data_IF_559806235736
#
_entry.id   IF_559806235736
#
_cell.length_a   1.000
_cell.length_b   1.000
_cell.length_c   1.000
_cell.angle_alpha   90.00
_cell.angle_beta   90.00
_cell.angle_gamma   90.00
#
_symmetry.space_group_name_H-M   'P 1'
#
loop_
_entity.id
_entity.type
_entity.pdbx_description
1 polymer ?
#
# COMPACT_ATOMS: atom_id res chain seq x y z
N UNK A 1 -4.62 -4.24 -8.72
CA UNK A 1 -3.17 -3.81 -9.30
C UNK A 1 -3.12 -2.45 -9.95
N UNK A 2 -3.43 -2.77 -11.15
CA UNK A 2 -3.79 -1.89 -12.07
C UNK A 2 -4.29 -0.54 -12.06
N UNK A 3 -5.47 0.04 -10.75
CA UNK A 3 -6.01 0.88 -10.26
C UNK A 3 -5.08 1.79 -9.36
N UNK A 4 -4.72 0.44 -8.44
CA UNK A 4 -3.66 0.87 -7.12
C UNK A 4 -2.12 1.69 -8.01
N UNK A 5 -1.80 0.51 -9.14
CA UNK A 5 -0.39 1.40 -10.03
C UNK A 5 -0.66 2.79 -10.38
N UNK A 6 -2.00 2.85 -11.01
CA UNK A 6 -2.32 4.56 -11.78
C UNK A 6 -2.17 5.05 -10.41
N UNK A 7 -2.94 4.90 -9.39
CA UNK A 7 -2.72 5.58 -8.85
C UNK A 7 -1.40 6.16 -7.93
N UNK A 8 -0.85 5.28 -7.89
CA UNK A 8 0.51 5.44 -7.21
C UNK A 8 1.13 6.51 -7.87
N UNK A 9 1.30 6.10 -9.16
CA UNK A 9 2.06 6.74 -10.26
C UNK A 9 1.59 8.38 -10.07
N UNK A 10 0.16 8.43 -9.85
CA UNK A 10 -0.56 10.07 -9.91
C UNK A 10 0.06 10.86 -8.54
N UNK A 11 0.39 10.08 -7.59
CA UNK A 11 0.69 10.67 -6.50
C UNK A 11 2.50 10.68 -6.24
N UNK A 12 2.81 10.28 -6.96
CA UNK A 12 4.55 10.11 -7.06
C UNK A 12 5.70 9.13 -6.12
N UNK A 13 4.53 8.02 -6.08
CA UNK A 13 5.05 6.99 -5.44
C UNK A 13 6.38 6.27 -5.71
N UNK A 14 7.67 5.94 -5.36
CA UNK A 14 8.69 5.58 -6.07
C UNK A 14 8.79 4.48 -6.95
N UNK A 15 7.81 3.52 -6.09
CA UNK A 15 7.39 1.91 -6.84
C UNK A 15 6.65 1.53 -6.26
N UNK A 16 6.17 0.32 -6.56
CA UNK A 16 4.99 -0.52 -6.10
C UNK A 16 5.54 -1.99 -5.49
N UNK A 17 5.35 -3.03 -4.57
CA UNK A 17 5.93 -4.20 -4.68
C UNK A 17 4.69 -5.34 -4.73
N UNK A 18 4.43 -5.97 -5.27
CA UNK A 18 3.39 -7.03 -5.68
C UNK A 18 4.09 -8.16 -4.60
N UNK A 19 3.69 -8.47 -3.73
CA UNK A 19 3.72 -9.80 -2.80
C UNK A 19 2.72 -10.85 -3.27
N UNK A 20 2.82 -11.95 -2.15
CA UNK A 20 1.95 -13.27 -2.83
C UNK A 20 1.15 -12.94 -3.54
N UNK A 21 0.05 -13.63 -4.47
CA UNK A 21 -0.74 -13.87 -4.94
C UNK A 21 -2.04 -12.98 -5.45
N UNK A 22 -0.66 -11.68 -6.21
CA UNK A 22 -1.38 -10.79 -6.87
C UNK A 22 -1.05 -10.69 -7.91
N UNK A 23 -2.34 -9.91 -8.87
CA UNK A 23 -2.49 -10.44 -10.22
C UNK A 23 -0.90 -10.09 -11.07
N UNK A 24 -1.18 -10.66 -12.04
CA UNK A 24 0.21 -10.38 -12.74
C UNK A 24 0.12 -9.05 -12.84
N UNK A 25 0.85 -8.48 -13.33
CA UNK A 25 1.15 -6.66 -13.34
C UNK A 25 1.57 -6.78 -14.90
N UNK A 26 1.66 -7.40 -15.84
CA UNK A 26 1.58 -7.34 -17.07
C UNK A 26 0.52 -7.96 -18.19
N UNK A 27 -0.28 -8.42 -17.39
CA UNK A 27 -1.49 -9.08 -18.21
C UNK A 27 -2.32 -7.90 -18.29
N UNK A 28 -2.80 -8.03 -19.86
CA UNK A 28 -3.56 -7.08 -20.62
C UNK A 28 -4.49 -6.00 -19.96
N UNK A 29 -5.48 -6.59 -19.14
CA UNK A 29 -6.31 -5.88 -18.56
C UNK A 29 -5.85 -4.62 -17.27
N UNK A 30 -4.73 -5.56 -16.78
CA UNK A 30 -3.94 -4.98 -15.86
C UNK A 30 -3.12 -3.32 -16.59
N UNK A 31 -2.66 -3.80 -17.57
CA UNK A 31 -1.45 -2.83 -18.26
C UNK A 31 -2.55 -1.58 -18.83
N UNK A 32 -4.04 -2.05 -19.54
CA UNK A 32 -5.04 -1.09 -19.79
C UNK A 32 -5.50 0.11 -18.31
N UNK A 33 -5.32 -0.91 -17.27
CA UNK A 33 -6.23 0.10 -15.93
C UNK A 33 -4.88 0.71 -15.50
N UNK A 34 -4.03 0.94 -15.90
CA UNK A 34 -2.81 1.80 -15.42
C UNK A 34 -2.53 3.23 -16.49
N UNK A 35 -3.32 3.24 -17.27
CA UNK A 35 -3.32 4.45 -18.19
C UNK A 35 -2.33 5.05 -18.40
N UNK A 36 -1.21 3.89 -18.59
CA UNK A 36 0.34 3.67 -18.91
C UNK A 36 1.51 4.45 -18.16
N UNK A 37 0.96 4.18 -16.84
CA UNK A 37 1.73 4.41 -15.41
C UNK A 37 2.54 3.28 -15.57
N UNK A 38 2.20 1.92 -16.25
CA UNK A 38 2.75 0.90 -16.70
C UNK A 38 4.57 0.86 -17.14
N UNK A 39 4.40 2.41 -17.65
CA UNK A 39 6.05 2.97 -18.33
C UNK A 39 6.71 3.70 -17.32
N UNK A 40 5.69 4.08 -16.32
CA UNK A 40 6.90 5.78 -16.00
C UNK A 40 6.81 4.90 -14.00
N UNK A 41 5.81 4.08 -13.75
CA UNK A 41 6.49 4.13 -12.26
C UNK A 41 7.22 2.41 -11.75
N UNK A 42 8.14 1.67 -11.43
CA UNK A 42 8.75 0.41 -11.04
C UNK A 42 7.81 -0.01 -10.51
N UNK A 43 7.83 -1.56 -11.07
CA UNK A 43 6.70 -2.75 -10.31
C UNK A 43 7.57 -3.71 -9.91
N UNK A 44 7.73 -4.53 -8.58
CA UNK A 44 8.47 -5.45 -8.21
C UNK A 44 7.89 -6.83 -7.86
N UNK A 45 8.09 -7.66 -8.42
CA UNK A 45 7.67 -9.10 -7.57
C UNK A 45 8.60 -9.14 -6.42
N UNK A 46 7.94 -9.41 -5.17
CA UNK A 46 8.69 -10.22 -4.15
C UNK A 46 8.15 -11.11 -3.21
N UNK A 47 8.33 -11.54 -1.93
CA UNK A 47 8.38 -12.79 -1.29
C UNK A 47 8.04 -10.97 -0.04
N UNK A 48 7.21 -11.64 0.78
CA UNK A 48 6.42 -10.15 1.52
C UNK A 48 8.12 -10.08 3.27
N UNK A 49 8.42 -11.12 3.46
CA UNK A 49 9.97 -10.92 4.41
C UNK A 49 11.12 -10.96 3.96
N UNK A 50 11.45 -10.71 2.12
CA UNK A 50 12.16 -10.55 1.26
C UNK A 50 12.13 -8.45 1.03
N UNK A 51 11.14 -7.79 1.28
CA UNK A 51 10.34 -6.66 1.04
C UNK A 51 10.70 -6.49 2.00
N UNK A 52 10.47 -6.82 3.22
CA UNK A 52 10.58 -6.09 4.37
C UNK A 52 11.69 -6.39 4.97
N UNK A 53 12.53 -7.49 4.64
CA UNK A 53 13.76 -7.30 5.10
C UNK A 53 14.92 -5.60 4.44
N UNK A 54 14.54 -6.01 3.11
CA UNK A 54 14.84 -4.63 2.45
C UNK A 54 14.72 -2.97 2.51
N UNK A 55 13.25 -3.01 3.39
CA UNK A 55 12.93 -1.92 3.41
C UNK A 55 13.60 -1.33 5.08
N UNK A 56 14.22 -2.41 6.05
CA UNK A 56 14.26 -2.36 6.78
C UNK A 56 15.87 -1.69 6.73
N UNK A 57 16.42 -2.60 6.06
CA UNK A 57 18.11 -2.21 5.49
C UNK A 57 18.20 -0.71 5.44
N UNK A 58 17.13 -0.50 4.27
CA UNK A 58 17.39 0.96 3.90
C UNK A 58 16.59 1.71 5.08
N UNK A 59 16.15 1.61 6.15
CA UNK A 59 15.75 2.20 6.81
C UNK A 59 14.25 2.90 6.67
N UNK A 60 13.73 2.25 5.78
CA UNK A 60 12.25 2.74 5.31
C UNK A 60 11.17 2.14 6.89
N UNK A 61 10.66 2.81 7.10
CA UNK A 61 9.32 2.44 8.13
C UNK A 61 8.55 1.37 7.42
N UNK A 62 8.03 0.32 7.56
CA UNK A 62 6.89 0.10 7.35
C UNK A 62 5.86 -0.45 7.83
N UNK A 63 4.74 -0.02 7.39
CA UNK A 63 3.34 0.17 7.87
C UNK A 63 2.16 -0.81 7.27
N UNK A 64 0.99 -1.21 8.31
CA UNK A 64 0.25 -2.16 7.58
C UNK A 64 -1.54 -1.28 7.96
N UNK A 65 -2.38 -1.51 6.95
CA UNK A 65 -3.57 -1.56 7.09
C UNK A 65 -4.41 -2.28 7.63
N UNK A 66 -4.96 -2.11 8.95
CA UNK A 66 -5.74 -2.22 9.82
C UNK A 66 -6.34 -1.94 10.64
N UNK A 67 -7.57 -3.03 11.92
CA UNK A 67 -8.69 -2.16 12.91
C UNK A 67 -7.89 -3.18 14.35
N UNK A 68 -7.04 -2.87 14.65
CA UNK A 68 -6.66 -3.55 15.96
C UNK A 68 -6.70 -2.62 16.75
N UNK A 69 -6.26 -3.06 17.90
CA UNK A 69 -6.79 -1.92 19.25
C UNK A 69 -5.46 -0.94 19.34
N UNK A 70 -4.12 -1.31 18.75
CA UNK A 70 -3.32 -0.74 18.92
C UNK A 70 -3.19 0.30 17.69
N UNK A 71 -3.89 0.40 16.48
CA UNK A 71 -3.60 0.69 15.39
C UNK A 71 -3.75 1.99 15.12
N UNK A 72 -3.25 3.22 14.87
CA UNK A 72 -3.22 4.59 14.98
C UNK A 72 -3.77 5.36 13.77
N UNK A 73 -4.65 6.56 13.74
CA UNK A 73 -4.72 7.20 12.60
C UNK A 73 -3.85 7.49 11.56
N UNK A 74 -3.97 7.25 10.42
CA UNK A 74 -3.78 7.60 9.23
C UNK A 74 -2.65 8.74 9.24
N UNK A 75 -3.57 10.02 9.86
CA UNK A 75 -3.13 11.32 9.76
C UNK A 75 -2.26 11.51 11.22
N UNK A 76 -1.75 10.54 11.79
CA UNK A 76 -1.29 10.62 12.95
C UNK A 76 0.33 10.45 13.33
N UNK A 77 1.12 9.47 11.82
CA UNK A 77 2.27 9.27 11.60
C UNK A 77 2.74 9.63 10.28
N UNK A 78 4.21 9.81 10.34
CA UNK A 78 4.69 10.50 9.31
C UNK A 78 4.89 9.71 8.04
N UNK A 79 4.72 9.87 7.01
CA UNK A 79 4.38 8.75 6.04
C UNK A 79 5.11 9.28 4.70
N UNK A 80 6.21 10.31 4.92
CA UNK A 80 6.85 11.10 3.29
C UNK A 80 7.62 9.90 3.36
N UNK A 81 8.12 9.25 4.14
CA UNK A 81 9.37 8.42 3.19
C UNK A 81 8.61 7.05 4.20
N UNK A 82 7.99 6.02 3.67
CA UNK A 82 7.62 4.93 4.30
C UNK A 82 7.24 3.95 2.93
N UNK A 83 6.77 3.02 3.64
CA UNK A 83 5.88 2.19 2.84
C UNK A 83 4.87 1.65 3.20
N UNK A 84 3.87 1.29 2.97
CA UNK A 84 2.40 0.80 3.16
C UNK A 84 1.96 -0.89 2.49
N UNK A 85 1.56 -1.65 3.25
CA UNK A 85 1.10 -2.71 2.78
C UNK A 85 -0.53 -2.69 2.72
N UNK A 86 -0.87 -2.89 1.60
CA UNK A 86 -2.51 -2.85 1.51
C UNK A 86 -3.03 -3.85 1.45
N UNK A 87 -3.83 -4.41 2.04
CA UNK A 87 -4.43 -6.22 2.12
C UNK A 87 -5.65 -6.13 0.96
N UNK A 88 -5.75 -7.49 0.43
CA UNK A 88 -6.27 -7.80 -0.05
C UNK A 88 -8.02 -7.88 0.33
N UNK A 89 -8.75 -7.79 -0.78
CA UNK A 89 -10.25 -7.60 -0.60
C UNK A 89 -10.60 -8.63 0.20
N UNK A 90 -11.61 -8.83 1.21
CA UNK A 90 -12.37 -9.74 1.79
C UNK A 90 -11.18 -10.21 2.80
N UNK A 91 -10.09 -10.23 2.56
CA UNK A 91 -8.75 -11.23 4.02
C UNK A 91 -8.61 -10.20 4.42
N UNK A 92 -7.89 -8.86 3.85
CA UNK A 92 -7.38 -7.94 4.70
C UNK A 92 -6.00 -8.26 4.98
N UNK A 93 -5.11 -7.88 5.31
CA UNK A 93 -3.74 -8.00 5.56
C UNK A 93 -2.97 -9.42 6.91
N UNK A 94 -2.44 -10.02 6.34
CA UNK A 94 -2.09 -11.13 6.50
C UNK A 94 -1.25 -11.47 7.99
N UNK A 95 -1.57 -12.05 8.86
CA UNK A 95 -0.64 -11.94 9.74
C UNK A 95 0.97 -12.25 10.09
N UNK A 96 1.58 -12.61 9.11
CA UNK A 96 2.90 -12.36 8.69
C UNK A 96 3.33 -10.87 8.58
N UNK A 97 2.59 -10.03 7.51
CA UNK A 97 2.61 -8.70 7.29
C UNK A 97 2.15 -7.96 8.94
N UNK A 98 1.31 -8.20 9.67
CA UNK A 98 1.10 -7.60 10.79
C UNK A 98 2.35 -7.39 12.00
N UNK A 99 3.35 -8.83 11.86
CA UNK A 99 4.34 -9.38 12.51
C UNK A 99 5.71 -8.57 12.11
N UNK A 100 5.76 -8.25 10.65
CA UNK A 100 7.00 -7.76 10.26
C UNK A 100 6.75 -6.03 10.08
N UNK A 101 5.46 -5.29 10.34
CA UNK A 101 5.35 -3.85 10.11
C UNK A 101 5.81 -3.35 11.34
N UNK A 102 6.13 -1.89 11.05
CA UNK A 102 6.57 -1.21 12.32
C UNK A 102 5.20 -1.07 13.28
N UNK A 103 4.14 -0.19 12.50
CA UNK A 103 3.01 -0.01 12.95
C UNK A 103 1.89 0.05 12.17
N UNK A 104 0.25 -0.36 12.34
CA UNK A 104 -0.71 -0.47 11.81
C UNK A 104 -1.47 0.72 12.12
N UNK A 105 -1.90 1.10 10.80
CA UNK A 105 -2.74 2.38 10.59
C UNK A 105 -3.70 1.89 9.65
N UNK A 106 -5.48 3.11 10.11
CA UNK A 106 -6.52 3.03 9.38
C UNK A 106 -6.66 4.44 8.94
N UNK A 107 -7.41 4.20 8.20
CA UNK A 107 -8.10 5.50 7.91
C UNK A 107 -9.65 5.20 8.63
N UNK A 108 -9.73 6.64 8.82
CA UNK A 108 -11.01 6.95 9.84
C UNK A 108 -11.71 7.33 9.08
N UNK A 109 -13.12 6.34 9.46
CA UNK A 109 -14.22 6.33 8.62
C UNK A 109 -15.42 6.08 9.99
N UNK A 110 -16.75 6.53 10.14
CA UNK A 110 -18.03 6.39 10.52
C UNK A 110 -18.13 5.23 11.11
N UNK A 111 -18.42 4.87 11.88
CA UNK A 111 -18.47 3.74 12.44
C UNK A 111 -19.67 2.47 11.84
N UNK A 112 -20.79 2.80 11.12
CA UNK A 112 -21.48 2.37 10.39
C UNK A 112 -20.76 1.43 8.67
N UNK A 113 -19.55 2.01 8.61
CA UNK A 113 -18.96 1.99 7.81
C UNK A 113 -18.12 0.70 8.19
N UNK A 114 -18.19 -0.53 7.47
CA UNK A 114 -16.85 -1.47 7.62
C UNK A 114 -15.30 -1.96 7.20
N UNK A 115 -15.42 -1.29 5.72
CA UNK A 115 -13.99 -0.73 5.10
C UNK A 115 -14.01 -0.43 3.60
N UNK A 116 -12.95 0.01 3.73
CA UNK A 116 -12.90 0.36 1.74
C UNK A 116 -12.19 -0.58 1.31
N UNK A 117 -12.70 -0.94 -0.03
CA UNK A 117 -11.85 -1.61 -1.07
C UNK A 117 -10.44 -1.28 -1.09
N UNK A 118 -10.10 -2.06 -1.25
CA UNK A 118 -8.27 -2.24 -1.68
C UNK A 118 -8.05 -0.63 -2.30
N UNK A 119 -8.39 -0.67 -3.35
CA UNK A 119 -8.02 0.45 -4.65
C UNK A 119 -8.18 1.44 -3.59
N UNK A 120 -9.54 1.45 -3.36
CA UNK A 120 -9.87 3.05 -2.39
C UNK A 120 -9.17 3.33 -1.11
N UNK A 121 -8.44 2.40 -0.80
CA UNK A 121 -7.88 2.30 0.80
C UNK A 121 -6.08 2.92 0.32
N UNK A 122 -6.12 2.35 -0.61
CA UNK A 122 -4.84 2.60 -1.52
C UNK A 122 -4.66 3.84 -2.16
N UNK A 123 -5.38 4.39 -1.99
CA UNK A 123 -5.83 6.12 -2.84
C UNK A 123 -5.54 7.13 -1.82
N UNK A 124 -6.59 6.50 -0.25
CA UNK A 124 -6.24 7.90 0.63
C UNK A 124 -4.71 7.49 1.37
N UNK A 125 -4.49 6.15 1.37
CA UNK A 125 -2.91 5.85 2.17
C UNK A 125 -1.71 6.70 0.94
N UNK A 126 -2.17 6.47 -0.07
CA UNK A 126 -1.15 7.19 -0.61
C UNK A 126 -1.36 8.87 -1.42
N UNK A 127 -2.08 9.52 -0.86
CA UNK A 127 -2.61 10.48 -0.70
C UNK A 127 -2.02 11.59 0.57
N UNK A 128 -2.09 10.62 1.85
CA UNK A 128 -1.54 10.85 2.79
C UNK A 128 0.49 11.25 2.56
N UNK A 129 0.75 9.90 2.05
CA UNK A 129 2.16 9.62 2.00
C UNK A 129 2.46 10.98 1.07
N UNK A 130 2.13 11.73 0.37
CA UNK A 130 2.81 12.22 -0.88
C UNK A 130 1.84 13.90 -0.65
N UNK A 131 1.34 14.35 0.22
CA UNK A 131 0.21 15.65 0.09
C UNK A 131 1.25 16.90 0.81
N UNK A 132 2.12 16.53 1.40
CA UNK A 132 3.38 17.63 1.58
C UNK A 132 4.45 18.07 0.59
N UNK A 133 4.56 16.92 -0.40
CA UNK A 133 5.20 16.83 -1.32
C UNK A 133 4.53 17.21 -2.87
N UNK A 134 3.64 17.38 -2.95
CA UNK A 134 2.21 17.89 -4.03
C UNK A 134 2.27 19.35 -4.39
#
# INVERSE_FOLDING_TARGET
VGTIWRTADAFGADGLILCNGCADPWGPKTVRATMGAVFRLPVWEAELDRAAAVLAAEGIPLYATALLEDTVDVRTVELGRSAVIIGSEGRGVSQRALELCFRTVRIPMRERCESLNAAMAACAVLWEMARERL
#
